data_IF_351697913503
#
_entry.id   IF_351697913503
#
_cell.length_a   1.000
_cell.length_b   1.000
_cell.length_c   1.000
_cell.angle_alpha   90.00
_cell.angle_beta   90.00
_cell.angle_gamma   90.00
#
_symmetry.space_group_name_H-M   'P 1'
#
loop_
_entity.id
_entity.type
_entity.pdbx_description
1 polymer ?
#
# COMPACT_ATOMS: atom_id res chain seq x y z
N UNK A 1 28.13 -81.07 36.36
CA UNK A 1 28.88 -79.94 35.65
C UNK A 1 27.72 -78.88 34.94
N UNK A 2 27.19 -77.98 35.79
CA UNK A 2 25.93 -77.22 35.51
C UNK A 2 26.83 -75.79 34.52
N UNK A 3 25.90 -75.74 32.88
CA UNK A 3 27.21 -74.60 32.36
C UNK A 3 27.23 -73.51 32.92
N UNK A 4 27.64 -72.77 31.60
CA UNK A 4 28.30 -71.39 31.87
C UNK A 4 26.99 -70.48 32.00
N UNK A 5 27.51 -68.73 32.32
CA UNK A 5 26.77 -68.06 32.46
C UNK A 5 27.45 -67.32 31.26
N UNK A 6 26.33 -66.86 30.09
CA UNK A 6 26.97 -66.16 28.93
C UNK A 6 26.09 -64.79 28.49
N UNK A 7 26.66 -63.45 28.61
CA UNK A 7 26.00 -61.85 28.66
C UNK A 7 25.38 -61.90 27.47
N UNK A 8 24.22 -61.42 27.02
CA UNK A 8 23.68 -60.44 25.91
C UNK A 8 23.06 -59.01 26.80
N UNK A 9 24.21 -58.34 26.73
CA UNK A 9 23.83 -56.89 26.74
C UNK A 9 22.33 -56.73 25.49
N UNK A 10 21.51 -55.82 26.24
CA UNK A 10 20.24 -54.94 24.94
C UNK A 10 20.71 -53.61 25.11
N UNK A 11 20.32 -52.75 24.47
CA UNK A 11 20.93 -51.67 24.52
C UNK A 11 19.95 -50.66 25.22
N UNK A 12 20.15 -49.56 26.01
CA UNK A 12 19.47 -48.27 26.45
C UNK A 12 18.14 -48.30 25.57
N UNK A 13 16.78 -48.35 26.46
CA UNK A 13 15.98 -47.47 25.32
C UNK A 13 16.20 -46.43 25.66
N UNK A 14 16.02 -45.30 25.23
CA UNK A 14 15.87 -43.84 25.86
C UNK A 14 14.92 -43.53 26.84
N UNK A 15 14.34 -43.12 28.08
CA UNK A 15 13.60 -42.41 28.71
C UNK A 15 12.15 -41.72 28.17
N UNK A 16 11.78 -42.90 29.39
CA UNK A 16 9.60 -42.78 29.15
C UNK A 16 9.74 -41.09 29.20
N UNK A 17 8.79 -40.98 27.96
CA UNK A 17 7.80 -40.10 28.56
C UNK A 17 6.39 -40.98 28.58
N UNK A 18 6.07 -40.29 29.79
CA UNK A 18 4.76 -40.64 30.87
C UNK A 18 3.67 -40.66 29.90
N UNK A 19 2.85 -41.21 28.96
CA UNK A 19 1.71 -40.58 28.21
C UNK A 19 0.94 -39.59 28.68
N UNK A 20 1.10 -38.50 28.12
CA UNK A 20 0.22 -36.98 28.61
C UNK A 20 -1.19 -37.32 28.52
N UNK A 21 -1.93 -37.33 29.24
CA UNK A 21 -3.70 -36.68 29.35
C UNK A 21 -3.98 -35.56 28.30
N UNK A 22 -4.70 -35.81 28.11
CA UNK A 22 -5.45 -34.40 27.26
C UNK A 22 -5.16 -33.51 27.33
N UNK A 23 -5.50 -33.18 29.26
CA UNK A 23 -5.44 -31.43 30.04
C UNK A 23 -3.91 -31.49 30.08
N UNK A 24 -3.24 -32.63 30.08
CA UNK A 24 -1.49 -31.96 30.31
C UNK A 24 -1.45 -31.05 28.91
N UNK A 25 -1.74 -32.18 27.26
CA UNK A 25 -1.31 -31.89 26.21
C UNK A 25 -1.52 -30.50 25.90
N UNK A 26 -2.74 -30.35 26.17
CA UNK A 26 -3.39 -29.07 25.74
C UNK A 26 -2.76 -27.94 26.64
N UNK A 27 -2.77 -28.24 28.31
CA UNK A 27 -1.71 -26.68 29.32
C UNK A 27 -0.61 -26.73 28.51
N UNK A 28 0.00 -27.61 28.23
CA UNK A 28 1.61 -27.58 27.39
C UNK A 28 1.07 -26.59 25.81
N UNK A 29 0.36 -27.14 25.63
CA UNK A 29 0.44 -26.35 24.01
C UNK A 29 0.03 -25.29 23.94
N UNK A 30 -1.30 -24.54 25.02
CA UNK A 30 -1.37 -23.09 25.19
C UNK A 30 -0.57 -22.76 25.64
N UNK A 31 0.47 -22.82 26.34
CA UNK A 31 1.69 -22.31 27.07
C UNK A 31 2.46 -22.24 26.28
N UNK A 32 2.67 -23.33 25.26
CA UNK A 32 3.39 -23.06 23.92
C UNK A 32 3.26 -21.88 22.79
N UNK A 33 1.73 -21.60 22.65
CA UNK A 33 1.59 -20.76 21.68
C UNK A 33 1.65 -19.24 22.37
N UNK A 34 1.22 -18.91 24.01
CA UNK A 34 1.14 -17.66 24.33
C UNK A 34 2.95 -17.34 24.63
N UNK A 35 3.57 -18.08 24.21
CA UNK A 35 5.05 -18.14 24.49
C UNK A 35 5.42 -17.13 23.04
N UNK A 36 4.74 -17.56 22.33
CA UNK A 36 5.31 -16.34 20.81
C UNK A 36 6.17 -17.19 20.11
N UNK A 37 7.39 -18.19 20.44
CA UNK A 37 8.41 -18.78 19.70
C UNK A 37 8.35 -20.09 19.62
N UNK A 38 7.43 -20.69 20.16
CA UNK A 38 6.95 -22.21 19.78
C UNK A 38 6.11 -22.93 19.29
N UNK A 39 5.85 -22.03 17.95
CA UNK A 39 4.86 -22.57 17.39
C UNK A 39 4.38 -23.80 16.57
N UNK A 40 6.15 -24.52 16.48
CA UNK A 40 6.00 -25.75 16.08
C UNK A 40 5.57 -26.89 17.30
N UNK A 41 6.17 -26.55 17.98
CA UNK A 41 5.94 -27.43 19.67
C UNK A 41 4.52 -27.60 19.80
N UNK A 42 3.77 -26.05 19.42
CA UNK A 42 2.43 -26.01 20.10
C UNK A 42 1.84 -26.82 18.86
N UNK A 43 1.79 -26.89 17.74
CA UNK A 43 1.15 -27.47 16.57
C UNK A 43 1.39 -29.22 16.61
N UNK A 44 2.86 -29.83 17.24
CA UNK A 44 2.32 -30.83 17.21
C UNK A 44 1.82 -31.57 18.62
N UNK A 45 1.88 -30.63 19.56
CA UNK A 45 0.66 -30.98 21.16
C UNK A 45 -0.58 -30.85 20.68
N UNK A 46 -1.48 -30.02 19.89
CA UNK A 46 -2.49 -29.89 19.40
C UNK A 46 -2.98 -31.01 18.79
N UNK A 47 -1.91 -31.20 17.79
CA UNK A 47 -2.13 -32.99 16.79
C UNK A 47 -1.88 -33.90 17.51
N UNK A 48 -1.88 -33.81 18.63
CA UNK A 48 -2.22 -35.54 19.80
C UNK A 48 -2.88 -35.12 20.20
N UNK A 49 -2.94 -34.24 20.65
CA UNK A 49 -4.50 -33.22 21.64
C UNK A 49 -5.73 -34.02 20.73
N UNK A 50 -5.72 -34.03 19.64
CA UNK A 50 -7.16 -33.93 18.36
C UNK A 50 -6.47 -35.54 17.86
N UNK A 51 -5.22 -35.96 17.78
CA UNK A 51 -5.38 -37.86 18.10
C UNK A 51 -5.98 -38.43 18.66
N UNK A 52 -5.95 -37.91 20.23
CA UNK A 52 -5.92 -38.79 21.59
C UNK A 52 -7.70 -38.54 21.44
N UNK A 53 -8.42 -37.10 21.11
CA UNK A 53 -9.85 -36.60 21.00
C UNK A 53 -10.58 -35.88 20.21
N UNK A 54 -10.57 -36.53 18.92
CA UNK A 54 -10.84 -35.81 17.63
C UNK A 54 -12.36 -34.92 17.60
N UNK A 55 -12.92 -34.53 18.67
CA UNK A 55 -13.72 -33.99 18.76
C UNK A 55 -13.84 -33.24 20.16
N UNK A 56 -12.46 -32.78 20.59
CA UNK A 56 -12.48 -32.15 21.84
C UNK A 56 -12.30 -30.61 21.34
N UNK A 57 -13.31 -29.73 21.56
CA UNK A 57 -13.38 -28.51 21.33
C UNK A 57 -12.14 -27.24 21.74
N UNK A 58 -11.89 -27.61 22.47
CA UNK A 58 -10.18 -27.32 22.94
C UNK A 58 -8.79 -27.60 21.75
N UNK A 59 -9.07 -28.91 21.48
CA UNK A 59 -8.12 -29.64 20.93
C UNK A 59 -8.04 -29.14 19.35
N UNK A 60 -9.01 -28.83 18.61
CA UNK A 60 -9.43 -28.57 17.29
C UNK A 60 -9.38 -27.16 17.68
N UNK A 61 -10.00 -26.06 18.33
CA UNK A 61 -10.02 -24.78 18.27
C UNK A 61 -8.44 -24.44 18.18
N UNK A 62 -7.31 -25.30 19.20
CA UNK A 62 -5.88 -24.67 19.02
C UNK A 62 -5.18 -25.10 17.84
N UNK A 63 -5.90 -26.36 17.06
CA UNK A 63 -5.20 -27.06 15.80
C UNK A 63 -5.36 -26.02 14.88
N UNK A 64 -6.67 -25.14 14.74
CA UNK A 64 -6.97 -23.99 14.11
C UNK A 64 -6.16 -23.24 14.06
N UNK A 65 -6.04 -22.63 15.34
CA UNK A 65 -4.96 -21.37 15.18
C UNK A 65 -3.95 -21.68 14.78
N UNK A 66 -2.82 -22.76 15.10
CA UNK A 66 -1.86 -23.20 14.90
C UNK A 66 -1.78 -23.60 12.73
N UNK A 67 -2.88 -24.13 12.77
CA UNK A 67 -2.71 -24.43 11.09
C UNK A 67 -2.71 -22.72 10.49
N UNK A 68 -3.62 -22.10 10.79
CA UNK A 68 -3.22 -20.33 10.57
C UNK A 68 -2.11 -19.94 10.62
N UNK A 69 -1.66 -20.07 11.59
CA UNK A 69 0.26 -19.04 11.28
C UNK A 69 0.96 -20.07 10.78
N UNK A 70 0.93 -21.51 10.44
CA UNK A 70 1.27 -21.93 9.21
C UNK A 70 1.11 -21.72 8.09
N UNK A 71 -0.01 -20.86 7.52
CA UNK A 71 -0.13 -20.43 6.71
C UNK A 71 -1.20 -21.08 5.97
N UNK A 72 -1.90 -22.08 6.46
CA UNK A 72 -2.85 -22.85 5.98
C UNK A 72 -4.51 -23.09 7.01
N UNK A 73 -4.40 -21.22 6.28
CA UNK A 73 -6.20 -21.01 6.51
C UNK A 73 -7.54 -21.84 5.79
N UNK A 74 -7.22 -22.31 4.84
CA UNK A 74 -7.94 -23.32 4.19
C UNK A 74 -8.69 -24.90 5.55
N UNK A 75 -7.62 -25.23 5.56
CA UNK A 75 -7.46 -26.39 6.85
C UNK A 75 -8.02 -25.98 8.00
N UNK A 76 -7.37 -24.62 8.49
CA UNK A 76 -7.94 -24.16 9.77
C UNK A 76 -9.90 -24.25 9.74
N UNK A 77 -9.82 -23.12 8.39
CA UNK A 77 -11.61 -23.01 7.99
C UNK A 77 -12.83 -24.23 8.42
N UNK A 78 -12.44 -25.51 7.50
CA UNK A 78 -12.82 -27.09 7.70
C UNK A 78 -12.88 -27.31 8.99
N UNK A 79 -11.89 -27.47 10.08
CA UNK A 79 -11.95 -27.78 11.27
C UNK A 79 -13.02 -26.67 12.10
N UNK A 80 -12.79 -25.40 11.93
CA UNK A 80 -13.39 -24.65 12.90
C UNK A 80 -15.00 -24.61 12.19
N UNK A 81 -15.16 -24.65 10.68
CA UNK A 81 -16.94 -25.14 10.52
C UNK A 81 -17.46 -26.38 11.09
N UNK A 82 -16.75 -27.23 11.31
CA UNK A 82 -16.84 -28.83 11.57
C UNK A 82 -17.00 -28.86 13.49
N UNK A 83 -16.52 -27.57 14.01
CA UNK A 83 -16.78 -27.38 15.31
C UNK A 83 -17.85 -26.44 15.62
N UNK A 84 -17.94 -25.51 14.39
CA UNK A 84 -19.32 -25.11 14.68
C UNK A 84 -20.80 -25.53 14.32
N UNK A 85 -20.22 -26.72 13.43
CA UNK A 85 -21.80 -27.57 13.08
C UNK A 85 -22.31 -28.70 14.24
N UNK A 86 -21.10 -28.34 15.40
CA UNK A 86 -21.69 -29.67 16.70
C UNK A 86 -22.06 -28.26 17.75
N UNK A 87 -21.24 -27.44 17.62
CA UNK A 87 -21.75 -25.90 18.68
C UNK A 87 -21.77 -24.48 18.41
N UNK A 88 -22.65 -24.18 17.44
CA UNK A 88 -23.03 -23.16 16.96
C UNK A 88 -22.84 -21.78 18.13
N UNK A 89 -22.86 -22.08 19.14
CA UNK A 89 -22.86 -20.95 20.51
C UNK A 89 -21.29 -21.18 20.60
N UNK A 90 -20.52 -21.40 20.19
CA UNK A 90 -18.85 -21.32 20.31
C UNK A 90 -18.03 -19.91 20.41
N UNK A 91 -18.43 -19.36 21.26
CA UNK A 91 -17.45 -17.24 20.24
C UNK A 91 -16.02 -17.47 20.46
N UNK A 92 -15.51 -18.60 20.66
CA UNK A 92 -14.07 -18.49 20.27
C UNK A 92 -13.55 -18.94 19.26
N UNK A 93 -14.16 -20.04 19.02
CA UNK A 93 -14.31 -20.44 17.38
C UNK A 93 -15.11 -19.89 15.56
N UNK A 94 -16.02 -19.08 16.39
CA UNK A 94 -16.57 -17.80 15.51
C UNK A 94 -15.84 -16.77 15.35
N UNK A 95 -14.69 -16.21 16.68
CA UNK A 95 -13.98 -15.15 16.74
C UNK A 95 -12.69 -15.76 15.59
N UNK A 96 -12.14 -17.37 15.74
CA UNK A 96 -11.26 -17.70 14.86
C UNK A 96 -11.61 -18.17 13.19
N UNK A 97 -12.42 -18.18 13.37
CA UNK A 97 -13.33 -18.14 11.62
C UNK A 97 -13.41 -16.79 11.27
N UNK A 98 -13.67 -15.97 12.04
CA UNK A 98 -13.48 -14.59 11.03
C UNK A 98 -12.35 -14.21 10.96
N UNK A 99 -11.53 -14.38 12.26
CA UNK A 99 -9.83 -14.31 11.28
C UNK A 99 -9.45 -14.71 10.42
N UNK A 100 -9.95 -16.33 10.53
CA UNK A 100 -9.48 -17.35 9.21
C UNK A 100 -10.19 -16.81 7.99
N UNK A 101 -10.87 -16.31 7.90
CA UNK A 101 -11.57 -15.93 6.59
C UNK A 101 -11.19 -14.17 6.28
N UNK A 102 -10.79 -13.76 6.85
CA UNK A 102 -10.38 -12.60 6.84
C UNK A 102 -8.57 -12.92 6.08
N UNK A 103 -7.90 -14.13 6.13
CA UNK A 103 -6.97 -14.12 5.50
C UNK A 103 -6.91 -14.93 4.13
N UNK A 104 -7.88 -15.33 4.14
CA UNK A 104 -8.99 -16.40 2.78
C UNK A 104 -9.58 -15.12 1.47
N UNK A 105 -9.49 -13.84 2.21
CA UNK A 105 -10.00 -12.57 1.79
C UNK A 105 -11.34 -13.08 1.23
N UNK A 106 -12.34 -13.52 2.32
CA UNK A 106 -13.50 -13.22 2.39
C UNK A 106 -14.66 -12.54 3.21
N UNK A 107 -14.35 -11.32 3.28
CA UNK A 107 -14.56 -10.13 4.10
C UNK A 107 -15.75 -9.66 4.93
N UNK A 108 -16.98 -9.80 3.75
CA UNK A 108 -18.12 -10.14 4.40
C UNK A 108 -18.74 -11.41 5.64
N UNK A 109 -17.89 -12.49 4.93
CA UNK A 109 -17.93 -13.56 6.02
C UNK A 109 -17.42 -13.38 7.42
N UNK A 110 -16.17 -12.83 7.21
CA UNK A 110 -15.41 -12.63 8.28
C UNK A 110 -16.05 -11.55 9.71
N UNK A 111 -16.71 -10.44 9.14
CA UNK A 111 -17.56 -9.64 9.67
C UNK A 111 -18.55 -10.38 10.29
N UNK A 112 -19.77 -11.27 9.88
CA UNK A 112 -20.50 -12.08 9.78
C UNK A 112 -20.17 -12.76 11.25
N UNK A 113 -19.16 -13.34 11.15
CA UNK A 113 -18.09 -14.14 11.93
C UNK A 113 -17.85 -13.59 13.46
N UNK A 114 -17.24 -12.19 12.81
CA UNK A 114 -16.83 -11.95 14.23
C UNK A 114 -17.92 -10.71 14.84
N UNK A 115 -19.02 -10.61 14.26
CA UNK A 115 -20.36 -10.18 15.00
C UNK A 115 -21.20 -11.23 15.49
N UNK A 116 -21.30 -12.42 15.12
CA UNK A 116 -21.89 -13.84 15.72
C UNK A 116 -20.55 -13.92 17.22
N UNK A 117 -19.73 -14.06 17.15
CA UNK A 117 -18.84 -14.12 18.16
C UNK A 117 -19.03 -12.80 19.63
N UNK A 118 -19.38 -11.73 18.67
CA UNK A 118 -19.55 -10.44 19.93
C UNK A 118 -20.94 -10.77 20.50
N UNK A 119 -21.86 -11.35 19.58
CA UNK A 119 -23.43 -11.29 20.12
C UNK A 119 -23.27 -12.64 21.17
N UNK A 120 -22.55 -13.60 21.01
CA UNK A 120 -22.60 -14.88 22.10
C UNK A 120 -21.71 -14.29 23.50
N UNK A 121 -20.56 -13.71 23.26
CA UNK A 121 -19.45 -12.94 23.98
C UNK A 121 -19.64 -11.07 23.97
N UNK A 122 -19.85 -10.51 24.72
CA UNK A 122 -19.82 -8.90 24.19
C UNK A 122 -18.64 -8.42 24.61
N UNK A 123 -17.98 -8.88 25.23
CA UNK A 123 -16.62 -8.55 26.20
C UNK A 123 -15.70 -9.09 25.22
N UNK A 124 -15.77 -9.87 24.33
CA UNK A 124 -14.48 -10.55 23.41
C UNK A 124 -13.97 -10.11 23.13
N UNK A 125 -12.82 -9.83 23.83
CA UNK A 125 -11.96 -8.63 23.08
C UNK A 125 -10.97 -8.79 21.44
N UNK A 126 -10.55 -9.76 21.55
CA UNK A 126 -10.32 -10.37 20.10
C UNK A 126 -10.79 -10.23 18.86
N UNK A 127 -12.27 -10.66 19.24
CA UNK A 127 -13.32 -10.50 18.61
C UNK A 127 -13.56 -8.77 18.04
N UNK A 128 -13.43 -8.07 19.21
CA UNK A 128 -13.66 -7.00 18.76
C UNK A 128 -12.60 -6.08 18.58
N UNK A 129 -11.49 -6.81 18.65
CA UNK A 129 -9.73 -5.52 17.78
C UNK A 129 -10.02 -6.34 16.31
N UNK A 130 -10.36 -7.13 15.84
CA UNK A 130 -10.49 -8.36 14.96
C UNK A 130 -11.84 -7.08 13.66
N UNK A 131 -12.73 -6.99 14.37
CA UNK A 131 -13.69 -6.33 14.23
C UNK A 131 -13.46 -4.89 13.89
N UNK A 132 -12.79 -4.34 14.43
CA UNK A 132 -12.00 -2.61 14.28
C UNK A 132 -11.08 -2.79 13.38
N UNK A 133 -10.45 -3.32 13.29
CA UNK A 133 -9.13 -3.88 12.27
C UNK A 133 -10.38 -3.71 10.49
N UNK A 134 -11.42 -4.72 10.57
CA UNK A 134 -11.95 -5.08 9.57
C UNK A 134 -12.88 -3.77 9.20
N UNK A 135 -13.29 -3.00 10.55
CA UNK A 135 -14.32 -1.71 9.93
C UNK A 135 -13.57 -0.73 9.70
N UNK A 136 -11.95 -0.65 9.71
CA UNK A 136 -11.22 0.44 9.50
C UNK A 136 -11.04 0.36 7.75
N UNK A 137 -11.42 -1.17 7.24
CA UNK A 137 -10.92 -1.27 5.79
C UNK A 137 -11.82 -1.48 5.37
N UNK A 138 -13.09 -2.29 5.68
CA UNK A 138 -14.61 -2.47 5.16
C UNK A 138 -15.57 -1.96 5.64
N UNK A 139 -16.04 -1.10 6.45
CA UNK A 139 -16.94 -0.65 6.69
C UNK A 139 -17.79 0.41 5.74
N UNK A 140 -16.83 1.01 4.83
CA UNK A 140 -16.57 1.94 3.68
C UNK A 140 -17.30 0.95 3.07
N UNK A 141 -17.98 -0.24 3.08
CA UNK A 141 -19.16 -1.00 2.27
C UNK A 141 -19.46 -0.75 1.03
N UNK A 142 -18.77 -0.77 -0.50
CA UNK A 142 -19.01 -1.43 -1.01
C UNK A 142 -17.89 -2.49 -1.48
N UNK A 143 -18.79 -3.34 -1.65
CA UNK A 143 -17.92 -4.94 -2.14
C UNK A 143 -18.57 -4.45 -3.72
N UNK A 144 -17.56 -3.94 -4.38
CA UNK A 144 -17.70 -4.01 -6.09
C UNK A 144 -17.64 -5.37 -6.82
N UNK A 145 -18.91 -5.89 -6.90
CA UNK A 145 -19.24 -7.04 -7.39
C UNK A 145 -18.50 -7.14 -9.34
N UNK A 146 -17.33 -8.20 -9.37
CA UNK A 146 -17.04 -7.83 -10.66
C UNK A 146 -17.33 -8.68 -11.07
N UNK A 147 -18.27 -8.55 -12.26
CA UNK A 147 -18.45 -9.86 -12.98
C UNK A 147 -18.27 -11.18 -13.97
N UNK A 148 -16.61 -10.04 -14.32
CA UNK A 148 -15.38 -10.78 -14.84
C UNK A 148 -14.04 -10.05 -14.12
N UNK A 149 -13.65 -10.65 -12.92
CA UNK A 149 -12.90 -10.11 -12.10
C UNK A 149 -11.40 -10.17 -13.00
N UNK A 150 -10.78 -8.84 -13.03
CA UNK A 150 -9.39 -8.92 -13.90
C UNK A 150 -8.55 -9.76 -13.35
N UNK A 151 -7.59 -10.98 -13.98
CA UNK A 151 -6.24 -11.18 -13.25
C UNK A 151 -4.94 -10.21 -14.21
N UNK A 152 -4.73 -9.45 -12.78
CA UNK A 152 -3.53 -8.13 -13.39
C UNK A 152 -2.61 -9.13 -12.95
N UNK A 153 -1.77 -8.81 -14.64
CA UNK A 153 -0.83 -8.84 -14.71
C UNK A 153 0.34 -8.02 -15.57
N UNK A 154 1.56 -8.02 -15.10
CA UNK A 154 2.25 -6.91 -16.28
C UNK A 154 2.50 -7.77 -17.39
N UNK A 155 1.71 -7.15 -18.40
CA UNK A 155 1.90 -6.76 -19.97
C UNK A 155 3.24 -6.01 -20.59
N UNK A 156 3.22 -4.90 -20.18
CA UNK A 156 4.24 -3.90 -20.45
C UNK A 156 5.52 -3.72 -19.37
N UNK A 157 6.80 -3.38 -19.93
CA UNK A 157 7.88 -3.08 -18.82
C UNK A 157 8.16 -4.35 -17.47
N UNK A 158 9.06 -4.03 -16.81
CA UNK A 158 9.25 -5.29 -15.40
C UNK A 158 10.21 -6.43 -16.37
N UNK A 159 10.62 -6.43 -17.07
CA UNK A 159 11.04 -7.89 -18.15
C UNK A 159 10.20 -8.17 -19.36
N UNK A 160 9.61 -7.25 -19.58
CA UNK A 160 8.85 -7.07 -21.08
C UNK A 160 8.91 -6.03 -21.46
N UNK A 161 8.68 -6.00 -22.87
CA UNK A 161 8.89 -4.66 -23.44
C UNK A 161 7.74 -3.53 -23.05
N UNK A 162 7.79 -2.66 -23.45
CA UNK A 162 7.28 -1.45 -22.90
C UNK A 162 6.06 -1.24 -23.75
N UNK A 163 5.44 -0.69 -23.33
CA UNK A 163 4.11 -0.51 -24.64
C UNK A 163 4.18 0.62 -25.67
N UNK A 164 4.55 -0.17 -26.75
CA UNK A 164 5.17 0.44 -28.36
C UNK A 164 4.70 2.29 -28.72
N UNK A 165 3.25 2.23 -28.78
CA UNK A 165 3.03 3.20 -29.21
C UNK A 165 3.17 4.23 -28.35
N UNK A 166 3.22 4.22 -27.13
CA UNK A 166 3.64 4.79 -25.63
C UNK A 166 4.80 5.15 -25.82
N UNK A 167 6.00 4.39 -25.56
CA UNK A 167 7.01 4.43 -25.72
C UNK A 167 7.80 5.28 -27.12
N UNK A 168 7.00 4.92 -27.95
CA UNK A 168 7.26 6.30 -29.12
C UNK A 168 7.33 7.33 -28.59
N UNK A 169 5.83 7.54 -28.73
CA UNK A 169 5.57 9.31 -28.10
C UNK A 169 6.27 9.73 -26.91
N UNK A 170 6.25 9.15 -26.20
CA UNK A 170 6.74 9.92 -24.96
C UNK A 170 8.81 10.01 -25.43
N UNK A 171 9.17 9.17 -26.52
CA UNK A 171 10.34 9.48 -26.87
C UNK A 171 10.70 10.72 -27.73
N UNK A 172 9.01 11.12 -28.34
CA UNK A 172 9.52 12.33 -28.80
C UNK A 172 9.55 13.60 -27.68
N UNK A 173 9.60 13.76 -26.97
CA UNK A 173 9.34 14.75 -25.67
C UNK A 173 10.84 15.42 -25.58
N UNK A 174 11.34 16.30 -25.58
CA UNK A 174 12.21 17.15 -24.66
C UNK A 174 12.35 17.44 -23.32
N UNK A 175 13.36 16.89 -22.55
CA UNK A 175 13.25 16.91 -21.32
C UNK A 175 14.63 16.97 -20.70
N UNK A 176 15.16 17.72 -21.41
CA UNK A 176 16.78 18.50 -21.38
C UNK A 176 16.70 19.13 -20.13
N UNK A 177 15.21 20.57 -20.65
CA UNK A 177 15.30 21.45 -19.08
C UNK A 177 15.36 21.47 -18.34
N UNK A 178 14.10 19.96 -17.77
CA UNK A 178 13.61 19.82 -16.40
C UNK A 178 14.83 18.51 -16.00
N UNK A 179 16.17 18.07 -16.45
CA UNK A 179 16.75 17.20 -16.11
C UNK A 179 18.11 18.01 -15.83
N UNK A 180 18.15 19.38 -16.37
CA UNK A 180 19.30 20.48 -15.97
C UNK A 180 18.33 20.97 -14.51
N UNK A 181 17.31 21.52 -14.58
CA UNK A 181 16.66 22.31 -13.58
C UNK A 181 16.85 21.05 -11.97
N UNK A 182 16.58 19.60 -12.34
CA UNK A 182 16.80 18.77 -11.29
C UNK A 182 18.47 18.58 -10.69
N UNK A 183 19.19 18.95 -11.57
CA UNK A 183 21.12 18.57 -11.55
C UNK A 183 21.30 20.23 -10.75
N UNK A 184 20.82 21.43 -11.70
CA UNK A 184 21.33 22.40 -10.68
C UNK A 184 20.84 22.76 -9.16
N UNK A 185 19.75 22.08 -8.55
CA UNK A 185 19.32 22.20 -7.29
C UNK A 185 20.36 20.58 -6.32
N UNK A 186 20.41 19.58 -7.21
CA UNK A 186 20.79 18.38 -6.40
C UNK A 186 21.89 18.91 -5.33
N UNK A 187 22.60 19.21 -5.25
CA UNK A 187 23.70 20.21 -4.01
C UNK A 187 22.49 20.24 -3.00
N UNK A 188 21.94 20.80 -3.56
CA UNK A 188 20.79 21.37 -2.11
C UNK A 188 20.03 20.28 -1.51
N UNK A 189 19.30 19.22 -2.32
CA UNK A 189 18.26 18.36 -2.21
C UNK A 189 19.95 17.16 -1.53
N UNK A 190 20.83 17.21 -1.64
CA UNK A 190 22.01 16.68 -0.42
C UNK A 190 21.70 16.82 0.51
N UNK A 191 21.08 17.92 1.22
CA UNK A 191 21.37 18.73 2.61
C UNK A 191 20.20 17.81 2.98
N UNK A 192 18.59 17.62 2.35
CA UNK A 192 17.72 16.70 3.18
C UNK A 192 18.42 14.96 4.01
N UNK A 193 18.13 15.00 4.66
CA UNK A 193 18.45 13.47 5.51
C UNK A 193 17.86 12.48 5.22
N UNK A 194 18.69 11.35 5.17
CA UNK A 194 17.96 10.18 4.44
C UNK A 194 16.50 9.46 5.59
N UNK A 195 16.86 9.70 6.71
CA UNK A 195 15.65 9.24 7.74
C UNK A 195 14.89 10.40 8.67
N UNK A 196 14.23 10.03 9.38
CA UNK A 196 13.08 11.40 9.71
C UNK A 196 14.06 11.66 11.10
N UNK A 197 13.86 12.84 11.30
CA UNK A 197 14.30 13.48 12.34
C UNK A 197 13.44 14.12 13.60
N UNK A 198 12.86 13.53 14.50
CA UNK A 198 11.54 13.44 15.53
C UNK A 198 12.00 14.96 16.05
N UNK A 199 13.18 15.13 16.41
CA UNK A 199 13.15 16.94 16.83
C UNK A 199 12.50 17.60 15.93
N UNK A 200 12.43 17.32 14.34
CA UNK A 200 12.11 18.48 13.08
C UNK A 200 11.27 17.56 12.60
N UNK A 201 9.61 17.41 13.06
CA UNK A 201 8.71 16.37 13.01
C UNK A 201 8.10 17.25 11.30
N UNK A 202 8.73 18.62 10.80
CA UNK A 202 8.01 18.66 9.78
C UNK A 202 8.91 18.86 8.51
N UNK A 203 10.44 18.52 8.46
CA UNK A 203 11.47 18.11 7.82
C UNK A 203 11.00 16.99 6.70
N UNK A 204 11.42 17.00 5.41
CA UNK A 204 11.47 16.00 4.26
C UNK A 204 12.93 14.71 4.53
N UNK A 205 12.83 14.33 4.41
CA UNK A 205 13.74 12.49 4.36
C UNK A 205 13.60 12.02 3.12
N UNK A 206 14.57 11.33 2.85
CA UNK A 206 14.71 10.81 1.32
C UNK A 206 14.43 8.94 1.63
N UNK A 207 14.76 7.75 2.92
CA UNK A 207 13.86 6.61 3.02
C UNK A 207 12.62 6.85 3.40
N UNK A 208 11.89 7.68 2.63
CA UNK A 208 10.27 7.31 3.16
C UNK A 208 10.13 6.44 2.14
N UNK A 209 8.38 5.96 2.31
CA UNK A 209 7.81 4.93 1.61
C UNK A 209 6.93 5.15 0.72
N UNK A 210 6.74 7.05 0.60
CA UNK A 210 5.76 7.15 0.28
C UNK A 210 5.84 7.93 -0.79
N UNK A 211 7.12 8.55 -1.24
CA UNK A 211 7.28 10.05 -1.92
C UNK A 211 8.56 9.51 -2.88
N UNK A 212 8.78 8.83 -3.88
CA UNK A 212 10.16 8.79 -4.08
C UNK A 212 11.35 9.84 -4.58
N UNK A 213 12.70 9.41 -4.29
CA UNK A 213 13.39 10.56 -5.00
C UNK A 213 13.70 11.10 -6.07
N UNK A 214 13.39 10.23 -6.77
CA UNK A 214 13.09 10.91 -8.41
C UNK A 214 11.67 11.91 -8.24
N UNK A 215 11.04 11.64 -7.70
CA UNK A 215 9.58 13.02 -8.09
C UNK A 215 9.40 13.70 -6.83
N UNK A 216 9.90 13.59 -5.58
CA UNK A 216 10.44 14.86 -4.87
C UNK A 216 11.73 15.52 -5.13
N UNK A 217 12.46 15.04 -6.17
CA UNK A 217 13.58 15.35 -6.55
C UNK A 217 13.29 16.85 -7.45
N UNK A 218 12.15 16.43 -8.30
CA UNK A 218 11.30 16.89 -9.71
C UNK A 218 10.55 17.99 -9.16
N UNK A 219 9.82 17.46 -8.24
CA UNK A 219 8.71 18.76 -7.58
C UNK A 219 9.66 20.13 -7.00
N UNK A 220 10.83 19.28 -6.22
CA UNK A 220 11.78 20.71 -5.63
C UNK A 220 12.32 21.42 -6.94
N UNK A 221 12.92 20.74 -8.19
CA UNK A 221 12.99 21.37 -9.17
C UNK A 221 12.29 22.47 -9.70
N UNK A 222 10.99 22.20 -10.04
CA UNK A 222 10.14 22.62 -10.59
C UNK A 222 9.66 23.67 -9.98
N UNK A 223 9.36 24.03 -8.69
CA UNK A 223 9.01 24.91 -7.54
C UNK A 223 10.56 25.50 -7.81
N UNK A 224 11.49 25.49 -7.50
CA UNK A 224 12.88 26.10 -7.68
C UNK A 224 12.93 27.11 -8.61
N UNK A 225 12.64 26.70 -10.18
CA UNK A 225 12.77 26.93 -11.18
C UNK A 225 11.93 27.65 -11.99
N UNK A 226 10.46 27.29 -11.99
CA UNK A 226 8.90 27.71 -12.23
C UNK A 226 8.54 28.91 -11.66
N UNK A 227 9.03 28.85 -9.82
CA UNK A 227 8.39 29.72 -8.94
C UNK A 227 7.13 30.29 -9.30
N UNK A 228 6.21 29.06 -9.41
CA UNK A 228 5.14 29.50 -9.13
C UNK A 228 4.11 30.41 -8.13
N UNK A 229 3.32 30.91 -8.63
CA UNK A 229 2.51 31.63 -7.32
C UNK A 229 2.12 30.85 -6.08
N UNK A 230 0.90 29.71 -7.11
CA UNK A 230 -0.09 28.86 -6.13
C UNK A 230 0.48 27.39 -6.58
N UNK A 231 0.95 27.01 -5.43
CA UNK A 231 0.57 25.10 -5.93
C UNK A 231 -0.42 24.56 -5.40
N UNK A 232 -1.24 24.24 -5.80
CA UNK A 232 -2.75 23.62 -5.56
C UNK A 232 -2.18 22.07 -5.08
N UNK A 233 -2.34 21.58 -3.87
CA UNK A 233 -2.04 19.68 -4.09
C UNK A 233 -3.35 18.92 -3.41
N UNK A 234 -3.47 18.33 -4.49
CA UNK A 234 -4.63 17.47 -4.44
C UNK A 234 -3.98 15.81 -3.28
N UNK A 235 -4.25 15.67 -2.20
CA UNK A 235 -3.70 14.53 -1.91
C UNK A 235 -2.42 14.51 -1.01
N UNK A 236 -2.29 15.49 0.65
CA UNK A 236 -0.97 15.47 1.00
C UNK A 236 -0.61 14.72 1.84
N UNK A 237 1.01 14.83 1.94
CA UNK A 237 1.83 13.77 2.83
C UNK A 237 2.90 14.26 2.53
N UNK A 238 3.89 13.32 2.12
CA UNK A 238 5.26 13.57 2.12
C UNK A 238 5.64 14.70 0.93
N UNK A 239 4.86 14.46 -0.27
CA UNK A 239 5.03 15.67 -1.11
C UNK A 239 5.11 17.14 -0.58
N UNK A 240 3.77 17.56 0.24
CA UNK A 240 3.92 18.46 0.98
C UNK A 240 5.15 19.01 1.97
N UNK A 241 5.51 17.83 2.36
CA UNK A 241 6.89 18.43 3.30
C UNK A 241 8.24 18.89 2.34
N UNK A 242 8.36 17.96 0.93
CA UNK A 242 8.99 18.55 0.28
C UNK A 242 8.52 19.85 -0.85
N UNK A 243 7.73 19.90 -0.91
CA UNK A 243 6.94 21.11 -0.88
C UNK A 243 7.50 22.58 -0.49
N UNK A 244 7.21 22.29 0.64
CA UNK A 244 7.83 23.32 1.75
C UNK A 244 8.75 23.47 2.07
N UNK A 245 9.93 21.99 1.98
CA UNK A 245 11.21 22.38 2.55
C UNK A 245 11.32 23.37 0.96
N UNK A 246 11.37 22.70 -0.21
CA UNK A 246 11.63 23.70 -1.39
C UNK A 246 11.51 25.46 -1.78
N UNK A 247 10.28 25.65 -1.04
CA UNK A 247 9.68 27.18 -1.45
C UNK A 247 10.44 27.74 -0.02
N UNK A 248 10.63 27.01 1.25
CA UNK A 248 11.38 28.08 1.78
C UNK A 248 13.05 27.97 1.66
N UNK A 249 13.74 26.71 1.01
CA UNK A 249 15.18 27.01 0.67
C UNK A 249 15.70 27.82 -0.61
N UNK A 250 14.73 27.98 -1.16
CA UNK A 250 14.80 28.64 -2.09
C UNK A 250 13.53 30.30 -2.65
N UNK A 251 13.34 30.16 -1.07
CA UNK A 251 12.25 31.77 -1.20
C UNK A 251 11.85 32.08 -2.36
N UNK A 252 10.66 30.90 -3.08
CA UNK A 252 10.13 30.92 -4.37
C UNK A 252 8.57 31.80 -3.85
N UNK A 253 8.24 32.29 -2.61
CA UNK A 253 7.03 32.76 -2.64
C UNK A 253 5.39 32.48 -3.07
N UNK A 254 6.14 30.71 -3.08
CA UNK A 254 4.60 29.78 -3.82
C UNK A 254 4.09 29.87 -2.64
N UNK A 255 2.60 30.36 -2.89
CA UNK A 255 1.38 29.51 -1.85
C UNK A 255 1.18 28.26 -2.21
N UNK A 256 1.31 27.78 -0.78
CA UNK A 256 0.64 26.10 -1.07
C UNK A 256 -0.82 25.90 -0.38
N UNK A 257 -1.36 25.56 -1.33
CA UNK A 257 -2.85 24.78 -0.90
C UNK A 257 -3.24 23.59 -0.94
N UNK A 258 -3.38 22.64 0.64
CA UNK A 258 -3.77 21.65 0.30
C UNK A 258 -5.44 21.35 0.37
N UNK A 259 -5.84 20.33 -0.41
CA UNK A 259 -6.74 19.86 -0.45
C UNK A 259 -7.14 18.48 -0.10
N UNK A 260 -7.71 18.06 0.67
CA UNK A 260 -6.85 16.50 1.24
C UNK A 260 -8.34 16.42 2.47
N UNK A 261 -9.13 15.18 2.24
CA UNK A 261 -10.36 15.24 3.57
C UNK A 261 -9.94 14.81 4.69
N UNK A 262 -8.62 13.78 4.79
CA UNK A 262 -7.87 12.69 6.12
C UNK A 262 -6.73 12.57 5.38
N UNK A 263 -5.47 13.95 5.62
CA UNK A 263 -4.23 13.41 5.32
C UNK A 263 -4.00 12.48 6.15
N UNK A 264 -3.19 12.10 5.49
CA UNK A 264 -2.16 10.81 6.33
C UNK A 264 -0.80 10.87 7.42
N UNK A 265 -1.05 11.79 6.89
CA UNK A 265 0.19 13.10 8.10
C UNK A 265 -0.05 14.39 8.67
N UNK A 266 0.58 14.84 9.71
CA UNK A 266 -0.04 16.38 10.18
C UNK A 266 0.79 16.86 9.53
N UNK A 267 -0.02 17.73 7.89
CA UNK A 267 0.57 18.43 7.82
C UNK A 267 0.12 19.89 7.25
N UNK A 268 -1.06 19.84 8.49
CA UNK A 268 -1.55 21.37 8.22
C UNK A 268 -0.88 22.46 8.73
N UNK A 269 0.31 22.54 9.67
CA UNK A 269 0.92 23.67 9.89
C UNK A 269 2.16 24.18 8.51
N UNK A 270 1.92 23.24 7.47
CA UNK A 270 3.02 23.11 6.29
C UNK A 270 2.19 23.98 5.13
N UNK A 271 1.04 24.11 5.02
CA UNK A 271 0.08 24.97 4.33
C UNK A 271 -0.09 25.97 4.55
N UNK A 272 0.20 26.67 3.44
CA UNK A 272 -0.84 28.66 3.75
C UNK A 272 -2.27 28.46 3.58
N UNK A 273 -2.80 27.54 3.00
CA UNK A 273 -4.34 26.94 2.99
C UNK A 273 -4.64 25.43 2.94
N UNK A 274 -5.56 25.38 3.62
CA UNK A 274 -6.64 23.95 3.72
C UNK A 274 -7.85 23.83 3.06
N UNK A 275 -8.43 23.14 2.63
CA UNK A 275 -9.25 22.69 1.82
C UNK A 275 -9.71 21.26 2.73
N UNK A 276 -10.34 20.69 3.81
CA UNK A 276 -10.81 19.55 4.37
C UNK A 276 -12.07 18.54 3.66
N UNK A 277 -11.84 18.49 2.45
CA UNK A 277 -13.09 18.11 1.62
C UNK A 277 -12.70 16.91 0.73
N UNK A 278 -13.58 15.93 0.03
CA UNK A 278 -13.13 14.71 -0.96
C UNK A 278 -13.15 15.83 -2.14
N UNK A 279 -12.56 15.47 -3.18
CA UNK A 279 -12.28 16.19 -4.51
C UNK A 279 -13.76 16.39 -5.41
N UNK A 280 -14.08 15.71 -5.08
CA UNK A 280 -15.63 15.02 -6.00
C UNK A 280 -16.77 16.25 -5.32
N UNK A 281 -16.33 16.92 -4.18
CA UNK A 281 -17.10 17.96 -3.53
C UNK A 281 -16.25 19.38 -3.30
N UNK A 282 -15.43 19.30 -3.95
CA UNK A 282 -14.32 20.38 -3.86
C UNK A 282 -15.08 21.96 -4.61
N UNK A 283 -14.76 22.93 -4.46
CA UNK A 283 -15.48 24.18 -5.06
C UNK A 283 -14.64 24.37 -6.34
N UNK A 284 -15.15 23.88 -8.05
CA UNK A 284 -15.15 24.01 -9.01
C UNK A 284 -13.76 25.36 -9.24
N UNK A 285 -13.92 26.69 -8.05
CA UNK A 285 -13.63 27.74 -8.62
C UNK A 285 -12.20 27.78 -7.98
N UNK A 286 -11.69 26.56 -6.99
CA UNK A 286 -10.35 25.89 -6.87
C UNK A 286 -9.45 26.18 -7.80
N UNK A 287 -9.67 25.53 -9.06
CA UNK A 287 -8.90 25.14 -10.04
C UNK A 287 -9.18 26.05 -10.90
N UNK A 288 -10.10 26.88 -11.45
CA UNK A 288 -10.59 28.06 -12.44
C UNK A 288 -9.72 28.85 -12.15
N UNK A 289 -9.13 29.02 -10.72
CA UNK A 289 -8.66 30.24 -10.55
C UNK A 289 -6.84 30.43 -10.63
N UNK A 290 -6.70 29.22 -10.90
CA UNK A 290 -5.09 28.64 -11.30
C UNK A 290 -4.50 29.33 -12.57
N UNK A 291 -3.72 30.11 -12.62
CA UNK A 291 -2.75 30.72 -13.83
C UNK A 291 -1.68 29.98 -14.53
N UNK A 292 -1.35 30.81 -15.61
CA UNK A 292 -0.31 30.31 -16.58
C UNK A 292 0.73 30.25 -15.45
N UNK A 293 1.54 29.08 -15.31
CA UNK A 293 2.52 28.73 -14.10
C UNK A 293 2.75 27.98 -12.98
N UNK A 294 1.36 28.50 -12.39
CA UNK A 294 0.94 27.83 -11.48
C UNK A 294 0.54 26.46 -11.18
N UNK A 295 1.33 25.70 -10.21
CA UNK A 295 1.32 24.27 -9.97
C UNK A 295 -0.26 23.25 -9.50
N UNK A 296 -0.75 22.84 -10.49
CA UNK A 296 -1.84 21.67 -10.24
C UNK A 296 -1.16 20.38 -9.71
N UNK A 297 -0.95 19.64 -8.08
CA UNK A 297 -0.73 18.81 -7.95
C UNK A 297 -1.22 17.46 -7.62
N UNK A 298 -1.10 16.49 -8.21
CA UNK A 298 -2.48 15.33 -8.10
C UNK A 298 -1.92 14.07 -7.73
N UNK A 299 -2.36 13.79 -6.35
CA UNK A 299 -2.15 12.38 -5.79
C UNK A 299 -3.45 11.74 -4.87
N UNK A 300 -4.41 11.37 -6.26
CA UNK A 300 -5.74 10.98 -5.18
C UNK A 300 -5.63 9.43 -4.91
N UNK A 301 -6.86 8.46 -5.10
CA UNK A 301 -7.33 7.53 -4.78
C UNK A 301 -6.52 6.63 -5.35
N UNK A 302 -6.04 6.66 -6.67
CA UNK A 302 -5.81 5.96 -7.64
C UNK A 302 -6.40 5.29 -8.57
N UNK A 303 -7.65 4.94 -8.08
CA UNK A 303 -9.04 4.04 -9.07
C UNK A 303 -10.23 4.97 -9.59
N UNK A 304 -9.98 5.20 -10.82
CA UNK A 304 -11.22 5.51 -11.73
C UNK A 304 -12.58 4.72 -11.08
N UNK A 305 -13.38 5.23 -10.20
CA UNK A 305 -14.78 4.51 -10.64
C UNK A 305 -16.11 5.61 -10.46
N UNK A 306 -16.78 5.64 -10.82
CA UNK A 306 -18.39 5.99 -10.84
C UNK A 306 -18.26 7.09 -9.55
N UNK A 307 -18.20 8.71 -9.69
CA UNK A 307 -17.98 9.79 -9.03
C UNK A 307 -16.46 9.70 -8.12
N UNK A 308 -15.92 9.09 -8.31
CA UNK A 308 -14.23 9.01 -7.86
C UNK A 308 -13.42 10.50 -8.06
N UNK A 309 -12.09 10.46 -7.46
CA UNK A 309 -11.18 11.77 -7.39
C UNK A 309 -10.52 11.63 -8.68
N UNK A 310 -10.49 10.61 -9.00
CA UNK A 310 -9.74 10.20 -10.18
C UNK A 310 -10.71 10.53 -11.68
N UNK A 311 -11.80 10.03 -11.34
CA UNK A 311 -12.84 10.48 -12.57
C UNK A 311 -13.43 12.31 -12.69
N UNK A 312 -13.67 12.49 -11.62
CA UNK A 312 -13.80 14.19 -11.10
C UNK A 312 -11.93 15.06 -12.28
N UNK A 313 -11.28 14.37 -11.55
CA UNK A 313 -9.83 15.12 -12.01
C UNK A 313 -10.32 15.22 -13.57
N UNK A 314 -10.34 13.95 -14.08
CA UNK A 314 -9.81 13.38 -15.28
C UNK A 314 -10.70 13.98 -16.53
N UNK A 315 -12.44 14.51 -16.14
CA UNK A 315 -13.35 14.32 -16.72
C UNK A 315 -13.68 15.82 -16.27
N UNK A 316 -13.59 16.53 -15.54
CA UNK A 316 -13.90 17.97 -14.87
C UNK A 316 -12.97 18.77 -14.74
N UNK A 317 -12.06 18.57 -14.04
CA UNK A 317 -10.65 19.43 -13.45
C UNK A 317 -9.78 19.67 -14.81
N UNK A 318 -9.28 18.64 -15.83
CA UNK A 318 -8.48 18.61 -16.09
C UNK A 318 -8.25 19.32 -17.21
N UNK A 319 -9.73 19.33 -17.64
CA UNK A 319 -10.16 19.97 -19.08
C UNK A 319 -10.04 20.96 -19.08
N UNK A 320 -10.89 22.03 -18.13
CA UNK A 320 -11.52 22.83 -17.93
C UNK A 320 -9.82 24.00 -17.39
N UNK A 321 -8.77 23.56 -16.61
CA UNK A 321 -7.75 24.28 -16.63
C UNK A 321 -7.29 25.48 -17.40
N UNK A 322 -6.73 26.51 -17.80
CA UNK A 322 -6.20 27.89 -18.23
C UNK A 322 -4.76 27.21 -18.39
N UNK A 323 -4.60 27.85 -19.85
CA UNK A 323 -3.09 27.55 -20.81
C UNK A 323 -2.14 27.96 -20.04
N UNK A 324 -1.00 27.12 -19.45
CA UNK A 324 0.65 27.44 -18.86
C UNK A 324 0.08 26.79 -17.83
N UNK A 325 -1.01 26.41 -16.96
CA UNK A 325 -0.91 25.44 -15.75
C UNK A 325 0.03 24.23 -15.32
N UNK A 326 0.64 24.41 -14.60
CA UNK A 326 1.98 23.22 -14.92
C UNK A 326 1.44 21.70 -14.06
N UNK A 327 0.88 20.50 -14.17
CA UNK A 327 0.15 19.45 -14.07
C UNK A 327 1.12 18.17 -13.65
N UNK A 328 1.07 17.56 -12.52
CA UNK A 328 1.48 16.77 -12.04
C UNK A 328 0.25 15.37 -11.80
N UNK A 329 0.73 14.50 -12.20
CA UNK A 329 -0.02 13.12 -11.68
C UNK A 329 0.35 12.27 -11.51
N UNK A 330 0.37 11.38 -9.77
CA UNK A 330 1.41 11.14 -9.12
C UNK A 330 1.13 9.72 -9.61
N UNK A 331 2.47 8.38 -9.19
CA UNK A 331 2.29 7.18 -9.96
C UNK A 331 1.93 6.29 -10.95
N UNK A 332 2.39 7.06 -11.74
CA UNK A 332 2.68 6.93 -13.26
C UNK A 332 3.96 6.17 -13.76
N UNK A 333 3.57 5.03 -13.93
CA UNK A 333 4.47 4.41 -14.61
C UNK A 333 4.91 4.10 -16.28
N UNK A 334 3.87 5.12 -17.06
CA UNK A 334 4.10 5.11 -18.25
C UNK A 334 5.05 5.39 -19.10
N UNK A 335 5.99 4.22 -20.34
CA UNK A 335 5.15 3.57 -21.25
C UNK A 335 4.97 2.00 -20.84
N UNK A 336 4.96 1.59 -19.14
CA UNK A 336 5.20 0.37 -18.64
C UNK A 336 3.83 0.31 -17.91
N UNK A 337 3.46 -0.90 -17.22
CA UNK A 337 2.52 -1.32 -16.74
C UNK A 337 2.73 -1.22 -14.98
N UNK A 338 2.40 -0.72 -14.01
CA UNK A 338 2.33 -0.70 -12.65
C UNK A 338 3.12 -2.27 -12.33
N UNK A 339 4.09 -1.88 -11.94
CA UNK A 339 5.49 -2.60 -10.67
C UNK A 339 4.18 -4.08 -10.04
N UNK A 340 5.06 -5.67 -10.73
CA UNK A 340 4.42 -6.73 -9.97
C UNK A 340 4.07 -6.44 -8.49
N UNK A 341 4.56 -6.35 -7.79
CA UNK A 341 4.37 -5.96 -6.49
C UNK A 341 3.01 -4.93 -5.97
N UNK A 342 2.65 -4.36 -7.15
CA UNK A 342 1.31 -3.49 -7.16
C UNK A 342 0.35 -4.22 -7.60
N UNK A 343 0.12 -5.05 -8.32
CA UNK A 343 -1.31 -5.67 -9.28
C UNK A 343 -2.19 -5.63 -8.15
N UNK A 344 -1.77 -6.68 -7.32
CA UNK A 344 -3.04 -6.38 -5.99
C UNK A 344 -3.85 -5.00 -5.85
N UNK A 345 -2.98 -3.90 -6.12
CA UNK A 345 -3.42 -2.49 -5.60
C UNK A 345 -4.87 -2.22 -6.37
N UNK A 346 -4.71 -2.72 -7.67
CA UNK A 346 -5.85 -2.52 -8.52
C UNK A 346 -6.04 -0.93 -9.04
N UNK A 347 -4.53 -0.03 -9.23
CA UNK A 347 -4.54 1.09 -9.73
C UNK A 347 -4.86 1.38 -11.17
N UNK A 348 -5.87 2.42 -11.65
CA UNK A 348 -5.92 2.35 -13.29
C UNK A 348 -5.66 3.82 -13.52
N UNK A 349 -5.33 4.99 -13.18
CA UNK A 349 -5.27 5.79 -13.60
C UNK A 349 -4.78 6.82 -14.04
N UNK A 350 -3.73 5.63 -14.67
CA UNK A 350 -2.28 5.84 -15.72
C UNK A 350 -2.88 5.91 -16.99
N UNK A 351 -4.40 4.54 -16.54
CA UNK A 351 -4.56 4.14 -18.22
C UNK A 351 -5.60 4.93 -18.70
N UNK A 352 -6.12 6.06 -17.92
CA UNK A 352 -6.83 7.36 -18.51
C UNK A 352 -6.13 8.31 -19.27
N UNK A 353 -4.93 8.50 -18.35
CA UNK A 353 -3.69 9.41 -19.39
C UNK A 353 -3.31 8.86 -20.69
N UNK A 354 -2.54 7.24 -20.61
CA UNK A 354 -2.32 6.17 -21.39
C UNK A 354 -3.06 6.78 -22.60
N UNK A 355 -4.89 6.33 -22.22
CA UNK A 355 -6.09 6.42 -22.78
C UNK A 355 -5.72 8.38 -23.89
N UNK A 356 -5.29 8.90 -23.28
CA UNK A 356 -5.52 10.21 -23.94
C UNK A 356 -4.50 10.76 -24.94
N UNK A 357 -3.19 10.22 -24.11
CA UNK A 357 -2.23 10.04 -25.16
C UNK A 357 -2.10 9.56 -26.09
N UNK A 358 -2.96 8.17 -26.31
CA UNK A 358 -3.30 7.40 -27.41
C UNK A 358 -4.32 7.61 -28.75
N UNK A 359 -5.23 8.74 -27.96
CA UNK A 359 -6.03 9.11 -28.44
C UNK A 359 -5.25 10.76 -29.90
N UNK A 360 -4.02 11.06 -29.03
CA UNK A 360 -3.62 11.75 -30.11
C UNK A 360 -3.67 13.36 -29.49
N UNK A 361 -3.90 13.09 -28.38
CA UNK A 361 -4.19 14.65 -27.48
C UNK A 361 -3.14 15.69 -28.19
N UNK A 362 -3.51 17.39 -27.94
CA UNK A 362 -2.32 18.28 -28.76
C UNK A 362 -2.45 18.91 -27.21
N UNK A 363 -3.34 19.47 -26.34
CA UNK A 363 -3.50 20.39 -25.38
C UNK A 363 -2.16 20.57 -24.23
N UNK A 364 -1.80 19.19 -24.27
CA UNK A 364 -0.87 18.51 -22.82
C UNK A 364 0.83 18.72 -23.39
N UNK A 365 1.45 19.52 -23.26
CA UNK A 365 2.77 19.50 -23.58
C UNK A 365 3.20 18.37 -22.20
N UNK A 366 3.97 17.74 -22.41
CA UNK A 366 4.85 16.72 -21.49
C UNK A 366 6.25 17.62 -21.14
N UNK A 367 6.41 17.34 -19.93
CA UNK A 367 7.25 17.98 -19.43
C UNK A 367 8.12 16.90 -18.98
N UNK A 368 7.71 15.94 -17.49
CA UNK A 368 9.02 14.98 -17.77
C UNK A 368 7.76 13.68 -17.21
N UNK A 369 8.05 12.88 -17.99
CA UNK A 369 7.69 11.17 -17.49
C UNK A 369 8.72 10.78 -16.69
N UNK A 370 8.67 10.48 -15.42
CA UNK A 370 9.52 10.18 -14.41
C UNK A 370 10.06 8.91 -14.17
N UNK A 371 8.96 7.45 -15.16
CA UNK A 371 9.54 6.52 -15.21
C UNK A 371 9.84 6.18 -15.88
N UNK A 372 10.46 7.15 -17.41
CA UNK A 372 10.77 6.75 -18.55
C UNK A 372 12.26 8.23 -18.67
N UNK A 373 11.87 9.11 -18.62
CA UNK A 373 12.85 10.61 -19.20
C UNK A 373 13.81 9.93 -18.73
N UNK A 374 14.07 9.21 -17.40
CA UNK A 374 15.58 9.08 -16.78
C UNK A 374 16.17 7.61 -17.50
N UNK A 375 15.64 7.18 -18.57
CA UNK A 375 16.21 6.17 -19.20
C UNK A 375 16.86 6.81 -20.74
N UNK A 376 16.25 7.75 -21.17
CA UNK A 376 16.58 8.20 -22.16
C UNK A 376 18.10 8.48 -22.51
N UNK A 377 18.90 8.13 -23.22
CA UNK A 377 20.25 8.20 -23.35
C UNK A 377 20.54 9.83 -23.45
N UNK A 378 20.01 10.70 -24.05
CA UNK A 378 19.98 12.20 -23.79
C UNK A 378 20.00 12.74 -22.40
N UNK A 379 19.38 12.24 -21.67
CA UNK A 379 18.72 12.41 -20.49
C UNK A 379 19.62 12.04 -19.05
N UNK A 380 20.48 10.42 -19.34
CA UNK A 380 20.94 10.12 -18.42
C UNK A 380 22.33 10.86 -18.21
N UNK A 381 23.04 11.59 -19.55
CA UNK A 381 24.22 12.26 -18.76
C UNK A 381 24.18 13.70 -17.96
N UNK A 382 22.79 14.34 -17.78
CA UNK A 382 22.31 15.24 -17.27
C UNK A 382 21.60 14.90 -15.72
N UNK A 383 21.57 13.95 -15.55
CA UNK A 383 21.15 13.50 -14.33
C UNK A 383 21.93 13.78 -12.88
N UNK A 384 21.87 14.04 -12.34
CA UNK A 384 22.90 13.88 -11.14
C UNK A 384 22.76 11.78 -10.55
N UNK A 385 23.53 11.21 -10.21
CA UNK A 385 24.28 10.32 -9.83
C UNK A 385 22.97 9.57 -8.74
N UNK A 386 22.53 10.40 -7.73
CA UNK A 386 21.67 9.83 -6.72
C UNK A 386 20.07 9.71 -7.36
N UNK A 387 19.77 10.12 -8.79
CA UNK A 387 18.65 10.19 -9.43
C UNK A 387 18.71 9.47 -10.61
N UNK A 388 19.66 8.59 -11.16
CA UNK A 388 20.44 7.92 -11.79
C UNK A 388 19.40 6.43 -12.08
N UNK A 389 18.67 6.25 -10.06
CA UNK A 389 18.31 5.12 -10.31
C UNK A 389 16.87 4.67 -11.01
N UNK A 390 16.30 5.73 -10.76
CA UNK A 390 14.79 6.10 -11.97
C UNK A 390 13.82 5.74 -11.47
N UNK A 391 14.27 5.91 -9.47
CA UNK A 391 12.81 5.48 -8.69
C UNK A 391 11.88 6.92 -8.97
N UNK A 392 11.18 7.30 -9.80
CA UNK A 392 9.94 7.98 -9.59
C UNK A 392 8.96 7.94 -10.58
N UNK A 393 7.67 8.15 -10.25
CA UNK A 393 6.62 7.71 -11.02
C UNK A 393 5.75 8.87 -11.43
N UNK A 394 6.61 10.29 -11.07
CA UNK A 394 5.69 11.65 -11.35
C UNK A 394 5.59 11.56 -12.78
N UNK A 395 4.41 11.72 -13.53
CA UNK A 395 4.23 12.65 -14.68
C UNK A 395 3.69 13.98 -14.86
N UNK A 396 4.48 14.71 -15.46
CA UNK A 396 4.23 16.61 -15.41
C UNK A 396 3.99 16.87 -16.61
N UNK A 397 2.86 17.30 -17.07
CA UNK A 397 2.65 17.68 -18.40
C UNK A 397 2.32 20.02 -18.01
N UNK A 398 1.96 20.35 -19.24
CA UNK A 398 1.57 21.93 -19.31
C UNK A 398 0.55 21.89 -20.37
N UNK A 399 -0.62 22.85 -19.74
CA UNK A 399 -1.71 23.16 -20.95
C UNK A 399 -1.02 23.83 -21.70
N UNK A 400 -1.43 24.11 -23.09
CA UNK A 400 -0.90 25.11 -24.17
C UNK A 400 -2.51 25.86 -24.53
#
# INVERSE_FOLDING_TARGET
MPPPISASIRPCRPEGHCPMDLDSLLSHAYAALAAGGRLAEATDLFHRAATLAPDHPPALLGRAITLRANGCPTQAETILRALLSRDPDHADAWAQLGTTLRLLNRMPESGAALERALELAPGHAYAQTNLDYLGRFWRRGDVIQIDYPPTPRVRHGHGQPAHPRLAALLATGDYTQAAQALAAIAPDLATIPDSEDPAHPQRPWWDNAWFFSGDAGMLCALLAHRRPARLLEIGSGMSTRFARWAINRFATGTHLHSIDPEPRAAIDSLCDQITRTPLEAADPALFTALQAGDILFFDGSHRSFQNSDVTVFFTEILPELASGVIVHIHDIFLPYDYPPDWLGRLYNEQYLLASMLLAGQTRYQMLWPGAFAPSLPAIVPLLPACFRDGRGSSFWMQVR
#
